data_IF_963880806178
#
_entry.id   IF_963880806178
#
_cell.length_a   1.000
_cell.length_b   1.000
_cell.length_c   1.000
_cell.angle_alpha   90.00
_cell.angle_beta   90.00
_cell.angle_gamma   90.00
#
_symmetry.space_group_name_H-M   'P 1'
#
loop_
_entity.id
_entity.type
_entity.pdbx_description
1 polymer ?
2 non-polymer ?
3 non-polymer ?
4 water ?
#
# COMPACT_ATOMS: atom_id res chain seq x y z
N UNK A 5 -16.56 15.70 -16.35
CA UNK A 5 -16.03 16.42 -15.16
C UNK A 5 -14.98 15.57 -14.47
N UNK A 6 -14.01 16.22 -13.85
CA UNK A 6 -12.99 15.54 -13.08
C UNK A 6 -13.56 15.05 -11.77
N UNK A 7 -13.04 13.93 -11.26
CA UNK A 7 -13.47 13.38 -10.00
C UNK A 7 -12.76 14.05 -8.84
N UNK A 8 -11.73 14.83 -9.11
CA UNK A 8 -10.91 15.40 -8.04
C UNK A 8 -11.74 16.41 -7.26
N UNK A 9 -11.59 16.36 -5.94
CA UNK A 9 -12.30 17.23 -5.03
C UNK A 9 -11.30 18.30 -4.63
N UNK A 10 -11.58 19.56 -4.99
CA UNK A 10 -10.59 20.63 -4.74
C UNK A 10 -10.27 20.78 -3.26
N UNK A 11 -11.21 20.50 -2.37
CA UNK A 11 -10.95 20.58 -0.93
C UNK A 11 -9.91 19.53 -0.50
N UNK A 12 -10.05 18.31 -1.00
CA UNK A 12 -9.10 17.24 -0.70
C UNK A 12 -7.76 17.51 -1.39
N UNK A 13 -7.80 18.00 -2.64
CA UNK A 13 -6.58 18.33 -3.36
C UNK A 13 -5.73 19.37 -2.61
N UNK A 14 -6.40 20.41 -2.14
CA UNK A 14 -5.73 21.45 -1.35
C UNK A 14 -5.12 20.92 -0.07
N UNK A 15 -5.90 20.12 0.66
CA UNK A 15 -5.41 19.49 1.90
C UNK A 15 -4.16 18.62 1.64
N UNK A 16 -4.26 17.80 0.61
CA UNK A 16 -3.15 16.88 0.27
C UNK A 16 -1.87 17.67 -0.10
N UNK A 17 -2.03 18.68 -0.93
CA UNK A 17 -0.93 19.55 -1.33
C UNK A 17 -0.23 20.17 -0.14
N UNK A 18 -1.00 20.77 0.77
CA UNK A 18 -0.45 21.42 1.94
C UNK A 18 0.26 20.46 2.89
N UNK A 19 -0.37 19.32 3.19
CA UNK A 19 0.28 18.33 4.06
C UNK A 19 1.52 17.70 3.43
N UNK A 20 1.47 17.39 2.14
CA UNK A 20 2.65 16.91 1.42
C UNK A 20 3.82 17.90 1.52
N UNK A 21 3.56 19.16 1.18
CA UNK A 21 4.61 20.18 1.19
C UNK A 21 5.22 20.33 2.59
N UNK A 22 4.38 20.31 3.61
CA UNK A 22 4.83 20.42 4.99
C UNK A 22 5.81 19.30 5.32
N UNK A 23 5.48 18.04 4.94
CA UNK A 23 6.35 16.91 5.23
C UNK A 23 7.66 16.93 4.40
N UNK A 24 7.56 17.32 3.14
CA UNK A 24 8.74 17.37 2.27
C UNK A 24 9.74 18.39 2.81
N UNK A 25 9.23 19.53 3.25
CA UNK A 25 10.09 20.57 3.81
C UNK A 25 10.71 20.10 5.12
N UNK A 26 9.88 19.60 6.04
CA UNK A 26 10.34 19.21 7.37
C UNK A 26 11.40 18.13 7.33
N UNK A 27 11.21 17.12 6.48
CA UNK A 27 12.16 16.02 6.37
C UNK A 27 13.24 16.26 5.30
N UNK A 28 13.25 17.44 4.70
CA UNK A 28 14.26 17.79 3.71
C UNK A 28 14.36 16.71 2.63
N UNK A 29 13.20 16.35 2.07
CA UNK A 29 13.11 15.25 1.13
C UNK A 29 13.27 15.78 -0.29
N UNK A 30 13.50 14.88 -1.24
CA UNK A 30 13.69 15.28 -2.64
C UNK A 30 12.38 15.52 -3.37
N UNK A 31 11.37 14.72 -3.08
CA UNK A 31 10.11 14.79 -3.79
C UNK A 31 9.06 14.08 -2.96
N UNK A 32 7.80 14.16 -3.40
CA UNK A 32 6.73 13.40 -2.75
C UNK A 32 5.47 13.36 -3.58
N UNK A 33 4.57 12.43 -3.21
CA UNK A 33 3.30 12.25 -3.91
C UNK A 33 2.24 11.82 -2.90
N UNK A 34 1.03 12.31 -3.09
CA UNK A 34 -0.14 11.79 -2.38
C UNK A 34 -1.23 11.45 -3.40
N UNK A 35 -1.81 10.25 -3.26
CA UNK A 35 -2.99 9.84 -4.03
C UNK A 35 -4.13 9.55 -3.04
N UNK A 36 -5.32 10.06 -3.35
CA UNK A 36 -6.53 9.73 -2.60
C UNK A 36 -7.56 9.14 -3.58
N UNK A 37 -7.99 7.90 -3.30
CA UNK A 37 -8.99 7.23 -4.11
C UNK A 37 -10.28 7.04 -3.37
N UNK A 38 -11.40 7.14 -4.09
CA UNK A 38 -12.66 6.61 -3.59
C UNK A 38 -12.54 5.08 -3.52
N UNK A 39 -12.70 4.53 -2.32
CA UNK A 39 -12.44 3.11 -2.04
C UNK A 39 -13.44 2.16 -2.68
N UNK A 40 -14.57 2.67 -3.13
CA UNK A 40 -15.60 1.83 -3.72
C UNK A 40 -15.86 2.12 -5.20
N UNK A 41 -15.19 3.11 -5.77
CA UNK A 41 -15.35 3.43 -7.20
C UNK A 41 -14.06 3.48 -8.04
N UNK A 42 -12.92 3.70 -7.40
CA UNK A 42 -11.67 3.89 -8.11
C UNK A 42 -11.45 5.31 -8.62
N UNK A 43 -12.41 6.21 -8.41
CA UNK A 43 -12.25 7.60 -8.81
C UNK A 43 -11.13 8.24 -7.99
N UNK A 44 -10.31 9.03 -8.65
CA UNK A 44 -9.26 9.78 -7.98
C UNK A 44 -9.86 11.06 -7.37
N UNK A 45 -9.81 11.16 -6.04
CA UNK A 45 -10.30 12.33 -5.32
C UNK A 45 -9.22 13.38 -5.14
N UNK A 46 -7.97 12.95 -5.10
CA UNK A 46 -6.85 13.90 -5.12
C UNK A 46 -5.62 13.20 -5.65
N UNK A 47 -4.77 13.96 -6.30
CA UNK A 47 -3.51 13.46 -6.76
C UNK A 47 -2.57 14.66 -6.84
N UNK A 48 -1.58 14.68 -5.95
CA UNK A 48 -0.63 15.78 -5.85
C UNK A 48 0.80 15.26 -5.88
N UNK A 49 1.69 16.03 -6.51
CA UNK A 49 3.12 15.74 -6.52
C UNK A 49 3.85 17.03 -6.20
N UNK A 50 5.08 16.89 -5.73
CA UNK A 50 6.00 18.01 -5.73
C UNK A 50 6.27 18.40 -7.21
N UNK A 51 6.77 19.64 -7.45
CA UNK A 51 6.94 20.14 -8.82
C UNK A 51 7.70 19.18 -9.74
N UNK A 52 7.21 19.00 -10.95
CA UNK A 52 7.84 18.08 -11.89
C UNK A 52 6.80 17.18 -12.52
N UNK A 53 7.24 16.01 -13.00
CA UNK A 53 6.33 15.12 -13.67
C UNK A 53 5.30 14.58 -12.66
N UNK A 54 4.36 13.83 -13.21
CA UNK A 54 3.32 13.22 -12.42
C UNK A 54 3.85 11.89 -11.92
N UNK A 55 4.66 12.00 -10.89
CA UNK A 55 5.41 10.86 -10.38
C UNK A 55 4.48 9.74 -9.91
N UNK A 56 3.24 10.08 -9.54
CA UNK A 56 2.26 9.07 -9.11
C UNK A 56 2.04 8.00 -10.17
N UNK A 57 2.11 8.38 -11.44
CA UNK A 57 1.88 7.44 -12.53
C UNK A 57 3.16 7.04 -13.26
N UNK A 58 4.16 7.93 -13.29
CA UNK A 58 5.38 7.68 -14.07
C UNK A 58 6.42 6.88 -13.32
N UNK A 59 6.51 7.03 -11.99
CA UNK A 59 7.66 6.52 -11.25
C UNK A 59 7.31 5.19 -10.59
N UNK A 60 8.04 4.14 -10.92
CA UNK A 60 7.77 2.86 -10.29
C UNK A 60 8.77 2.63 -9.15
N UNK A 61 8.33 1.92 -8.13
CA UNK A 61 9.14 1.66 -6.97
C UNK A 61 9.01 0.20 -6.61
N UNK A 62 10.03 -0.32 -5.95
CA UNK A 62 9.88 -1.58 -5.23
C UNK A 62 9.17 -1.23 -3.93
N UNK A 63 7.94 -1.70 -3.75
CA UNK A 63 7.08 -1.10 -2.74
C UNK A 63 7.42 -1.40 -1.28
N UNK A 64 8.12 -2.48 -1.04
CA UNK A 64 8.44 -2.89 0.34
C UNK A 64 7.21 -3.33 1.12
N UNK A 65 7.17 -2.99 2.40
CA UNK A 65 6.16 -3.52 3.34
C UNK A 65 4.71 -3.33 2.93
N UNK A 66 4.42 -2.29 2.16
CA UNK A 66 3.04 -2.01 1.76
C UNK A 66 2.47 -3.09 0.84
N UNK A 67 3.32 -3.97 0.34
CA UNK A 67 2.87 -5.08 -0.47
C UNK A 67 2.39 -6.27 0.36
N UNK A 68 2.80 -6.33 1.62
CA UNK A 68 2.56 -7.53 2.45
C UNK A 68 1.10 -7.97 2.60
N UNK A 69 0.14 -7.03 2.58
CA UNK A 69 -1.23 -7.54 2.74
C UNK A 69 -1.64 -8.53 1.65
N UNK A 70 -1.02 -8.44 0.48
CA UNK A 70 -1.47 -9.24 -0.66
C UNK A 70 -1.17 -10.75 -0.56
N UNK A 71 0.10 -11.14 -0.29
CA UNK A 71 0.34 -12.58 -0.04
C UNK A 71 -0.45 -13.11 1.14
N UNK A 72 -0.69 -12.28 2.15
CA UNK A 72 -1.53 -12.66 3.28
C UNK A 72 -2.96 -12.92 2.81
N UNK A 73 -3.50 -12.02 1.99
CA UNK A 73 -4.82 -12.20 1.44
C UNK A 73 -4.93 -13.47 0.60
N UNK A 74 -3.90 -13.74 -0.20
CA UNK A 74 -3.91 -14.92 -1.07
C UNK A 74 -3.92 -16.19 -0.22
N UNK A 75 -3.08 -16.19 0.79
CA UNK A 75 -3.02 -17.32 1.71
C UNK A 75 -4.37 -17.60 2.38
N UNK A 76 -5.01 -16.58 2.95
CA UNK A 76 -6.33 -16.73 3.55
C UNK A 76 -7.40 -17.14 2.54
N UNK A 77 -7.35 -16.52 1.37
CA UNK A 77 -8.38 -16.79 0.34
C UNK A 77 -8.33 -18.22 -0.14
N UNK A 78 -7.14 -18.80 -0.16
CA UNK A 78 -6.93 -20.17 -0.63
C UNK A 78 -7.54 -21.22 0.31
N UNK A 79 -7.82 -20.85 1.55
CA UNK A 79 -8.26 -21.83 2.55
C UNK A 79 -7.12 -22.58 3.21
N UNK A 80 -5.87 -22.36 2.77
CA UNK A 80 -4.69 -23.08 3.31
C UNK A 80 -4.25 -22.55 4.68
N UNK A 81 -4.64 -21.34 4.99
CA UNK A 81 -4.23 -20.68 6.23
C UNK A 81 -5.43 -20.04 6.87
N UNK A 82 -5.45 -20.08 8.20
CA UNK A 82 -6.44 -19.43 9.04
C UNK A 82 -5.75 -18.27 9.74
N UNK A 83 -6.50 -17.23 10.10
CA UNK A 83 -5.90 -16.10 10.82
C UNK A 83 -5.18 -16.48 12.12
N UNK A 84 -5.61 -17.57 12.77
CA UNK A 84 -5.04 -17.97 14.05
C UNK A 84 -3.86 -18.90 13.91
N UNK A 85 -3.53 -19.29 12.68
CA UNK A 85 -2.39 -20.15 12.44
C UNK A 85 -1.12 -19.45 12.89
N UNK A 86 -0.22 -20.20 13.54
CA UNK A 86 1.04 -19.63 14.01
C UNK A 86 2.19 -20.18 13.20
N UNK A 87 3.17 -19.33 12.94
CA UNK A 87 4.32 -19.66 12.13
C UNK A 87 5.62 -19.42 12.87
N UNK A 88 6.63 -20.23 12.56
CA UNK A 88 7.98 -19.96 13.03
C UNK A 88 8.50 -18.77 12.23
N UNK A 89 8.81 -17.69 12.92
CA UNK A 89 9.23 -16.45 12.29
C UNK A 89 10.70 -16.10 12.57
N UNK A 90 11.47 -17.07 13.03
CA UNK A 90 12.90 -16.88 13.16
C UNK A 90 13.55 -16.71 11.79
N UNK A 91 14.67 -15.97 11.73
CA UNK A 91 15.37 -15.86 10.45
C UNK A 91 15.70 -17.22 9.85
N UNK A 92 15.72 -17.30 8.52
CA UNK A 92 16.05 -18.55 7.84
C UNK A 92 16.79 -18.26 6.56
N UNK A 93 17.35 -19.31 5.97
CA UNK A 93 18.19 -19.22 4.78
C UNK A 93 17.49 -19.79 3.56
N UNK A 94 17.70 -19.14 2.42
CA UNK A 94 17.40 -19.70 1.11
C UNK A 94 18.71 -19.66 0.34
N UNK A 95 19.31 -20.83 0.15
CA UNK A 95 20.70 -20.91 -0.27
C UNK A 95 21.54 -20.09 0.69
N UNK A 96 22.39 -19.19 0.17
CA UNK A 96 23.20 -18.32 1.02
C UNK A 96 22.51 -17.03 1.45
N UNK A 97 21.27 -16.80 1.02
CA UNK A 97 20.55 -15.57 1.34
C UNK A 97 19.77 -15.74 2.65
N UNK A 98 19.70 -14.66 3.43
CA UNK A 98 18.94 -14.68 4.70
C UNK A 98 17.67 -13.84 4.59
N UNK A 99 16.56 -14.39 5.08
CA UNK A 99 15.32 -13.65 5.24
C UNK A 99 15.16 -13.43 6.75
N UNK A 100 15.10 -12.17 7.17
CA UNK A 100 15.00 -11.85 8.58
C UNK A 100 14.11 -10.65 8.79
N UNK A 101 13.59 -10.51 10.01
CA UNK A 101 12.71 -9.40 10.36
C UNK A 101 13.49 -8.29 11.03
N UNK A 102 12.94 -7.08 11.02
CA UNK A 102 13.52 -5.96 11.76
C UNK A 102 13.47 -6.22 13.28
N UNK A 103 12.32 -6.67 13.76
CA UNK A 103 12.16 -7.09 15.14
C UNK A 103 11.92 -8.60 15.15
N UNK A 104 12.83 -9.33 15.78
CA UNK A 104 12.78 -10.79 15.74
C UNK A 104 11.76 -11.32 16.76
N UNK A 105 10.85 -12.17 16.28
CA UNK A 105 9.96 -12.91 17.13
C UNK A 105 10.10 -14.39 16.77
N UNK A 106 10.05 -15.27 17.79
CA UNK A 106 10.14 -16.69 17.49
C UNK A 106 8.94 -17.22 16.72
N UNK A 107 7.75 -16.79 17.12
CA UNK A 107 6.51 -17.19 16.46
C UNK A 107 5.53 -16.04 16.36
N UNK A 108 4.72 -16.03 15.31
CA UNK A 108 3.66 -15.05 15.16
C UNK A 108 2.51 -15.75 14.48
N UNK A 109 1.28 -15.37 14.83
CA UNK A 109 0.14 -15.76 14.00
C UNK A 109 -0.05 -14.75 12.87
N UNK A 110 -1.08 -14.94 12.05
CA UNK A 110 -1.24 -14.08 10.86
C UNK A 110 -1.49 -12.62 11.24
N UNK A 111 -2.28 -12.39 12.30
CA UNK A 111 -2.46 -11.04 12.80
C UNK A 111 -1.12 -10.42 13.20
N UNK A 112 -0.28 -11.19 13.90
CA UNK A 112 1.04 -10.70 14.27
C UNK A 112 1.94 -10.41 13.07
N UNK A 113 1.91 -11.28 12.07
CA UNK A 113 2.68 -11.06 10.83
C UNK A 113 2.31 -9.72 10.20
N UNK A 114 1.01 -9.39 10.17
CA UNK A 114 0.55 -8.11 9.65
C UNK A 114 0.96 -6.96 10.58
N UNK A 115 0.64 -7.11 11.85
CA UNK A 115 0.90 -6.09 12.86
C UNK A 115 2.36 -5.68 12.93
N UNK A 116 3.25 -6.67 12.93
CA UNK A 116 4.68 -6.43 13.07
C UNK A 116 5.43 -6.31 11.74
N UNK A 117 4.73 -6.52 10.62
CA UNK A 117 5.32 -6.44 9.29
C UNK A 117 6.49 -7.45 9.13
N UNK A 118 6.18 -8.71 9.40
CA UNK A 118 7.18 -9.75 9.36
C UNK A 118 7.51 -10.24 7.94
N UNK A 119 8.73 -9.97 7.49
CA UNK A 119 9.23 -10.49 6.21
C UNK A 119 9.27 -12.02 6.21
N UNK A 120 9.69 -12.62 7.33
CA UNK A 120 9.72 -14.07 7.42
C UNK A 120 8.33 -14.66 7.28
N UNK A 121 7.38 -14.13 8.06
CA UNK A 121 6.03 -14.66 8.04
C UNK A 121 5.39 -14.51 6.67
N UNK A 122 5.58 -13.36 6.02
CA UNK A 122 4.98 -13.13 4.70
C UNK A 122 5.61 -14.09 3.67
N UNK A 123 6.92 -14.28 3.75
CA UNK A 123 7.62 -15.16 2.80
C UNK A 123 7.17 -16.63 2.95
N UNK A 124 6.91 -17.05 4.17
CA UNK A 124 6.42 -18.41 4.41
C UNK A 124 5.00 -18.64 3.89
N UNK A 125 4.16 -17.62 3.97
CA UNK A 125 2.81 -17.70 3.41
C UNK A 125 2.89 -17.81 1.89
N UNK A 126 3.71 -16.96 1.27
CA UNK A 126 3.93 -17.01 -0.18
C UNK A 126 4.50 -18.35 -0.62
N UNK A 127 5.35 -18.94 0.20
CA UNK A 127 6.04 -20.19 -0.12
C UNK A 127 5.11 -21.40 -0.18
N UNK A 128 3.88 -21.24 0.28
CA UNK A 128 2.85 -22.27 0.15
C UNK A 128 2.30 -22.39 -1.26
N UNK A 129 2.70 -21.46 -2.14
CA UNK A 129 2.21 -21.43 -3.51
C UNK A 129 3.32 -21.54 -4.52
N UNK A 130 2.99 -21.99 -5.72
CA UNK A 130 3.97 -22.09 -6.78
C UNK A 130 4.28 -20.70 -7.32
N UNK A 131 5.43 -20.53 -8.01
CA UNK A 131 5.70 -19.28 -8.69
C UNK A 131 4.55 -18.87 -9.61
N UNK A 132 3.99 -19.81 -10.37
CA UNK A 132 2.85 -19.47 -11.22
C UNK A 132 1.64 -18.93 -10.45
N UNK A 133 1.29 -19.55 -9.34
CA UNK A 133 0.14 -19.12 -8.55
C UNK A 133 0.37 -17.71 -8.03
N UNK A 134 1.56 -17.43 -7.53
CA UNK A 134 1.86 -16.09 -7.00
C UNK A 134 1.93 -15.04 -8.10
N UNK A 135 2.58 -15.36 -9.20
CA UNK A 135 2.63 -14.47 -10.35
C UNK A 135 1.21 -14.13 -10.83
N UNK A 136 0.37 -15.16 -10.96
CA UNK A 136 -1.00 -14.94 -11.49
C UNK A 136 -1.79 -14.02 -10.55
N UNK A 137 -1.55 -14.18 -9.26
CA UNK A 137 -2.20 -13.34 -8.26
C UNK A 137 -1.68 -11.90 -8.36
N UNK A 138 -0.37 -11.71 -8.43
CA UNK A 138 0.17 -10.35 -8.53
C UNK A 138 -0.31 -9.68 -9.85
N UNK A 139 -0.36 -10.46 -10.91
CA UNK A 139 -0.87 -10.00 -12.19
C UNK A 139 -2.33 -9.57 -12.08
N UNK A 140 -3.12 -10.36 -11.37
CA UNK A 140 -4.54 -10.06 -11.13
C UNK A 140 -4.76 -8.77 -10.32
N UNK A 141 -3.79 -8.41 -9.48
CA UNK A 141 -3.80 -7.15 -8.74
C UNK A 141 -3.39 -5.93 -9.56
N UNK A 142 -2.92 -6.19 -10.79
CA UNK A 142 -2.50 -5.14 -11.72
C UNK A 142 -1.00 -4.90 -11.76
N UNK A 143 -0.20 -5.72 -11.06
CA UNK A 143 1.26 -5.56 -11.11
C UNK A 143 1.78 -5.93 -12.51
N UNK A 144 2.54 -5.04 -13.13
CA UNK A 144 3.04 -5.25 -14.50
C UNK A 144 1.97 -4.96 -15.54
N UNK A 145 0.81 -4.46 -15.13
CA UNK A 145 -0.34 -4.24 -16.02
C UNK A 145 -0.60 -2.76 -16.16
N UNK A 146 -0.85 -2.33 -17.39
CA UNK A 146 -1.27 -0.96 -17.63
C UNK A 146 -2.64 -0.67 -17.04
N UNK A 147 -2.76 0.45 -16.33
CA UNK A 147 -4.07 0.86 -15.80
C UNK A 147 -4.98 1.45 -16.86
N UNK A 148 -4.40 2.03 -17.91
CA UNK A 148 -5.19 2.74 -18.91
C UNK A 148 -6.09 3.81 -18.27
N UNK A 149 -5.46 4.62 -17.40
CA UNK A 149 -6.16 5.70 -16.73
C UNK A 149 -6.38 6.86 -17.69
N UNK A 150 -5.59 6.90 -18.77
CA UNK A 150 -5.60 8.01 -19.69
C UNK A 150 -4.62 9.08 -19.25
N UNK A 151 -3.88 8.83 -18.18
CA UNK A 151 -2.70 9.62 -17.88
C UNK A 151 -1.64 9.23 -18.95
N UNK A 152 -0.88 10.23 -19.44
CA UNK A 152 0.29 9.93 -20.27
C UNK A 152 1.47 9.52 -19.41
N UNK A 153 2.34 8.69 -19.98
CA UNK A 153 3.55 8.27 -19.29
C UNK A 153 3.25 7.32 -18.15
N UNK A 154 2.12 6.63 -18.23
CA UNK A 154 1.71 5.69 -17.19
C UNK A 154 2.60 4.46 -17.20
N UNK A 155 3.32 4.23 -16.11
CA UNK A 155 4.16 3.04 -15.95
C UNK A 155 3.30 1.80 -15.78
N UNK A 156 3.67 0.69 -16.44
CA UNK A 156 3.07 -0.61 -16.17
C UNK A 156 3.76 -1.31 -15.00
N UNK A 157 4.90 -0.79 -14.56
CA UNK A 157 5.72 -1.46 -13.57
C UNK A 157 6.40 -2.73 -14.09
N UNK A 158 6.83 -3.56 -13.15
CA UNK A 158 7.59 -4.77 -13.47
C UNK A 158 7.08 -5.95 -12.67
N UNK A 159 6.70 -7.02 -13.37
CA UNK A 159 6.43 -8.30 -12.73
C UNK A 159 7.13 -9.34 -13.60
N UNK A 160 8.24 -9.86 -13.09
CA UNK A 160 9.09 -10.78 -13.87
C UNK A 160 8.36 -12.10 -14.12
N UNK A 161 8.55 -12.66 -15.32
CA UNK A 161 7.96 -13.96 -15.70
C UNK A 161 8.28 -15.00 -14.62
N UNK A 162 7.27 -15.69 -14.13
CA UNK A 162 7.47 -16.69 -13.06
C UNK A 162 8.42 -17.80 -13.44
N UNK A 163 8.56 -18.03 -14.75
CA UNK A 163 9.50 -19.05 -15.23
C UNK A 163 10.95 -18.74 -14.92
N UNK A 164 11.25 -17.50 -14.55
CA UNK A 164 12.60 -17.07 -14.21
C UNK A 164 12.83 -16.91 -12.70
N UNK A 165 11.79 -17.10 -11.89
CA UNK A 165 11.91 -16.87 -10.45
C UNK A 165 12.74 -17.90 -9.73
N UNK A 166 13.66 -17.42 -8.92
CA UNK A 166 14.34 -18.23 -7.93
C UNK A 166 13.58 -18.13 -6.61
N UNK A 167 13.71 -19.14 -5.74
CA UNK A 167 12.98 -19.13 -4.48
C UNK A 167 13.19 -17.85 -3.67
N UNK A 168 14.43 -17.34 -3.65
CA UNK A 168 14.69 -16.09 -2.92
C UNK A 168 13.91 -14.91 -3.52
N UNK A 169 13.76 -14.90 -4.85
CA UNK A 169 13.02 -13.84 -5.51
C UNK A 169 11.53 -13.94 -5.21
N UNK A 170 10.96 -15.15 -5.20
CA UNK A 170 9.58 -15.31 -4.74
C UNK A 170 9.40 -14.74 -3.32
N UNK A 171 10.35 -15.06 -2.44
CA UNK A 171 10.30 -14.62 -1.09
C UNK A 171 10.37 -13.10 -0.99
N UNK A 172 11.32 -12.48 -1.67
CA UNK A 172 11.46 -11.02 -1.56
C UNK A 172 10.25 -10.31 -2.16
N UNK A 173 9.65 -10.88 -3.20
CA UNK A 173 8.45 -10.26 -3.77
C UNK A 173 7.31 -10.18 -2.78
N UNK A 174 7.20 -11.17 -1.92
CA UNK A 174 6.13 -11.24 -0.93
C UNK A 174 6.23 -10.08 0.06
N UNK A 175 7.45 -9.56 0.27
CA UNK A 175 7.61 -8.40 1.10
C UNK A 175 8.09 -7.15 0.36
N UNK A 176 7.76 -7.12 -0.92
CA UNK A 176 7.79 -5.91 -1.74
C UNK A 176 9.06 -5.54 -2.48
N UNK A 177 9.98 -6.49 -2.67
CA UNK A 177 11.19 -6.23 -3.43
C UNK A 177 11.35 -7.26 -4.56
N UNK A 178 11.78 -6.80 -5.73
CA UNK A 178 11.90 -7.65 -6.92
C UNK A 178 10.72 -7.55 -7.88
N UNK A 179 9.74 -6.73 -7.51
CA UNK A 179 8.68 -6.31 -8.43
C UNK A 179 8.53 -4.81 -8.20
N UNK A 180 7.93 -4.13 -9.18
CA UNK A 180 7.84 -2.66 -9.14
C UNK A 180 6.48 -2.20 -9.59
N UNK A 181 5.98 -1.18 -8.91
CA UNK A 181 4.65 -0.59 -9.13
C UNK A 181 4.76 0.92 -8.96
N UNK A 182 3.87 1.66 -9.61
CA UNK A 182 3.70 3.09 -9.31
C UNK A 182 2.79 3.27 -8.10
N UNK A 183 2.83 4.45 -7.50
CA UNK A 183 1.93 4.74 -6.39
C UNK A 183 0.47 4.61 -6.77
N UNK A 184 0.11 5.03 -7.97
CA UNK A 184 -1.28 4.89 -8.38
C UNK A 184 -1.63 3.41 -8.56
N UNK A 185 -0.70 2.59 -9.05
CA UNK A 185 -0.97 1.14 -9.15
C UNK A 185 -1.13 0.51 -7.77
N UNK A 186 -0.34 0.96 -6.81
CA UNK A 186 -0.45 0.46 -5.44
C UNK A 186 -1.80 0.83 -4.83
N UNK A 187 -2.21 2.10 -4.97
CA UNK A 187 -3.53 2.55 -4.52
C UNK A 187 -4.63 1.71 -5.16
N UNK A 188 -4.52 1.49 -6.46
CA UNK A 188 -5.50 0.65 -7.15
C UNK A 188 -5.54 -0.76 -6.60
N UNK A 189 -4.38 -1.36 -6.37
CA UNK A 189 -4.33 -2.70 -5.84
C UNK A 189 -5.07 -2.78 -4.49
N UNK A 190 -5.00 -1.71 -3.67
CA UNK A 190 -5.70 -1.69 -2.37
C UNK A 190 -7.24 -1.72 -2.50
N UNK A 191 -7.79 -1.39 -3.67
CA UNK A 191 -9.22 -1.53 -3.89
C UNK A 191 -9.70 -2.99 -3.81
N UNK A 192 -8.79 -3.97 -3.99
CA UNK A 192 -9.19 -5.37 -3.76
C UNK A 192 -9.58 -5.55 -2.29
N UNK A 193 -8.91 -4.83 -1.41
CA UNK A 193 -9.18 -4.94 0.02
C UNK A 193 -10.41 -4.15 0.42
N UNK A 194 -10.59 -2.98 -0.19
CA UNK A 194 -11.70 -2.09 0.19
C UNK A 194 -13.02 -2.40 -0.53
N UNK A 195 -12.96 -2.90 -1.76
CA UNK A 195 -14.17 -3.13 -2.57
C UNK A 195 -14.50 -4.62 -2.60
N UNK A 196 -14.41 -5.23 -1.42
CA UNK A 196 -14.83 -6.60 -1.20
C UNK A 196 -14.31 -7.62 -2.24
N UNK A 197 -13.00 -7.49 -2.49
CA UNK A 197 -12.26 -8.48 -3.25
C UNK A 197 -12.14 -8.21 -4.74
N UNK A 198 -12.72 -7.10 -5.20
CA UNK A 198 -12.79 -6.79 -6.60
C UNK A 198 -11.87 -5.62 -6.94
N UNK A 199 -10.97 -5.81 -7.91
CA UNK A 199 -10.07 -4.75 -8.37
C UNK A 199 -10.81 -3.72 -9.21
N UNK A 200 -10.77 -2.47 -8.79
CA UNK A 200 -11.45 -1.41 -9.51
C UNK A 200 -10.54 -0.74 -10.54
N UNK A 201 -11.12 -0.23 -11.63
CA UNK A 201 -10.39 0.65 -12.55
C UNK A 201 -10.13 1.99 -11.88
N UNK A 202 -9.03 2.63 -12.25
CA UNK A 202 -8.73 3.96 -11.74
C UNK A 202 -9.14 5.00 -12.80
N UNK A 203 -9.74 6.09 -12.37
CA UNK A 203 -10.24 7.13 -13.28
C UNK A 203 -10.11 8.51 -12.62
N UNK A 204 -9.71 9.53 -13.38
CA UNK A 204 -9.76 10.92 -12.92
C UNK A 204 -11.04 11.61 -13.40
N UNK A 205 -11.89 10.88 -14.11
CA UNK A 205 -13.18 11.38 -14.56
C UNK A 205 -14.28 10.85 -13.67
N UNK A 206 -15.25 11.70 -13.32
CA UNK A 206 -16.45 11.25 -12.63
C UNK A 206 -17.13 10.15 -13.43
N UNK A 207 -17.47 9.04 -12.79
CA UNK A 207 -17.99 7.90 -13.51
C UNK A 207 -19.52 7.97 -13.52
N UNK A 208 -20.12 7.73 -14.68
CA UNK A 208 -21.58 7.80 -14.84
C UNK A 208 -22.28 6.48 -14.52
N UNK A 209 -21.55 5.36 -14.54
CA UNK A 209 -22.13 4.08 -14.15
C UNK A 209 -21.19 3.39 -13.16
N UNK A 210 -21.75 2.42 -12.44
CA UNK A 210 -21.00 1.62 -11.47
C UNK A 210 -19.84 0.97 -12.16
N UNK A 211 -18.60 1.29 -11.72
CA UNK A 211 -17.50 0.56 -12.32
C UNK A 211 -17.57 -0.90 -11.91
N UNK A 212 -17.47 -1.80 -12.88
CA UNK A 212 -17.36 -3.22 -12.64
C UNK A 212 -15.90 -3.55 -12.37
N UNK A 213 -15.67 -4.33 -11.32
CA UNK A 213 -14.33 -4.80 -11.04
C UNK A 213 -14.11 -6.26 -11.41
N UNK A 214 -12.85 -6.66 -11.36
CA UNK A 214 -12.44 -8.03 -11.58
C UNK A 214 -12.28 -8.68 -10.20
N UNK A 215 -13.00 -9.77 -9.92
CA UNK A 215 -12.86 -10.40 -8.60
C UNK A 215 -11.51 -11.11 -8.46
N UNK A 216 -10.78 -10.80 -7.38
CA UNK A 216 -9.43 -11.35 -7.15
C UNK A 216 -9.45 -12.27 -5.92
N UNK A 217 -10.13 -11.84 -4.87
CA UNK A 217 -10.36 -12.66 -3.66
C UNK A 217 -11.83 -12.59 -3.26
N UNK A 218 -12.26 -13.49 -2.37
CA UNK A 218 -13.62 -13.41 -1.84
C UNK A 218 -13.81 -12.18 -0.98
N UNK A 219 -15.05 -11.70 -0.92
CA UNK A 219 -15.37 -10.57 -0.08
C UNK A 219 -15.11 -10.85 1.40
N UNK A 220 -15.37 -12.08 1.84
CA UNK A 220 -15.12 -12.49 3.21
C UNK A 220 -13.62 -12.36 3.54
N UNK A 221 -12.78 -12.74 2.60
CA UNK A 221 -11.33 -12.61 2.75
C UNK A 221 -10.93 -11.14 2.87
N UNK A 222 -11.44 -10.31 1.98
CA UNK A 222 -11.14 -8.88 2.03
C UNK A 222 -11.52 -8.27 3.38
N UNK A 223 -12.67 -8.67 3.91
CA UNK A 223 -13.15 -8.17 5.21
C UNK A 223 -12.19 -8.57 6.34
N UNK A 224 -11.73 -9.82 6.30
CA UNK A 224 -10.83 -10.33 7.33
C UNK A 224 -9.49 -9.61 7.25
N UNK A 225 -9.00 -9.37 6.04
CA UNK A 225 -7.75 -8.67 5.88
C UNK A 225 -7.84 -7.23 6.38
N UNK A 226 -8.96 -6.55 6.14
CA UNK A 226 -9.13 -5.19 6.65
C UNK A 226 -9.06 -5.20 8.17
N UNK A 227 -9.70 -6.20 8.78
CA UNK A 227 -9.65 -6.34 10.24
C UNK A 227 -8.24 -6.48 10.74
N UNK A 228 -7.49 -7.39 10.13
CA UNK A 228 -6.06 -7.61 10.50
C UNK A 228 -5.24 -6.33 10.40
N UNK A 229 -5.51 -5.54 9.37
CA UNK A 229 -4.72 -4.33 9.14
C UNK A 229 -4.97 -3.21 10.14
N UNK A 230 -6.09 -3.25 10.87
CA UNK A 230 -6.32 -2.26 11.92
C UNK A 230 -5.22 -2.38 12.99
N UNK A 231 -4.71 -3.59 13.21
CA UNK A 231 -3.65 -3.78 14.21
C UNK A 231 -2.40 -2.97 13.93
N UNK A 232 -2.19 -2.61 12.65
CA UNK A 232 -0.99 -1.88 12.25
C UNK A 232 -0.99 -0.45 12.80
N UNK A 233 -2.18 0.13 12.98
CA UNK A 233 -2.29 1.51 13.46
C UNK A 233 -2.67 1.62 14.94
N UNK A 234 -2.70 0.49 15.64
CA UNK A 234 -2.99 0.46 17.07
C UNK A 234 -1.70 0.22 17.83
N UNK A 235 -1.76 0.37 19.15
CA UNK A 235 -0.57 0.20 19.98
C UNK A 235 0.07 -1.15 19.65
N UNK A 236 1.38 -1.11 19.41
CA UNK A 236 2.15 -2.30 19.04
C UNK A 236 2.30 -2.45 17.55
N UNK A 237 1.61 -1.61 16.78
CA UNK A 237 1.64 -1.72 15.34
C UNK A 237 2.73 -0.88 14.71
N UNK A 238 3.24 -1.37 13.60
CA UNK A 238 4.27 -0.65 12.85
C UNK A 238 3.79 0.71 12.30
N UNK A 239 2.47 0.89 12.14
CA UNK A 239 1.92 2.12 11.56
C UNK A 239 1.19 3.08 12.49
N UNK A 240 1.50 3.04 13.79
CA UNK A 240 0.84 3.90 14.77
C UNK A 240 0.90 5.40 14.45
N UNK A 241 1.96 5.86 13.81
CA UNK A 241 2.07 7.25 13.44
C UNK A 241 0.96 7.73 12.47
N UNK A 242 0.25 6.77 11.83
CA UNK A 242 -0.85 7.09 10.93
C UNK A 242 -2.27 6.91 11.46
N UNK A 243 -2.39 6.63 12.76
CA UNK A 243 -3.71 6.52 13.38
C UNK A 243 -4.50 7.81 13.21
N UNK A 244 -5.78 7.65 12.98
CA UNK A 244 -6.67 8.76 12.77
C UNK A 244 -7.67 8.83 13.89
N UNK A 245 -7.75 10.00 14.53
CA UNK A 245 -8.65 10.18 15.67
C UNK A 245 -10.09 9.97 15.26
N UNK A 246 -10.79 9.10 15.99
CA UNK A 246 -12.20 8.85 15.77
C UNK A 246 -12.52 7.73 14.81
N UNK A 247 -11.49 7.07 14.26
CA UNK A 247 -11.70 6.04 13.28
C UNK A 247 -10.78 4.86 13.49
N UNK A 248 -11.20 3.70 13.02
CA UNK A 248 -10.30 2.57 12.87
C UNK A 248 -9.74 2.61 11.46
N UNK A 249 -8.43 2.43 11.34
CA UNK A 249 -7.73 2.62 10.05
C UNK A 249 -6.93 1.34 9.73
N UNK A 250 -7.13 0.76 8.55
CA UNK A 250 -6.26 -0.34 8.09
C UNK A 250 -5.15 0.26 7.27
N UNK A 251 -3.88 -0.07 7.56
CA UNK A 251 -2.78 0.54 6.84
C UNK A 251 -1.51 -0.29 6.88
N UNK A 252 -0.55 0.09 6.04
CA UNK A 252 0.81 -0.43 6.09
C UNK A 252 1.79 0.71 5.84
N UNK A 253 3.00 0.57 6.34
CA UNK A 253 4.01 1.58 6.11
C UNK A 253 5.35 0.86 5.94
N UNK A 254 6.27 1.49 5.28
CA UNK A 254 7.58 0.90 5.14
C UNK A 254 8.46 1.69 4.20
N UNK A 255 9.65 1.16 3.97
CA UNK A 255 10.61 1.84 3.11
C UNK A 255 10.62 1.11 1.79
N UNK A 256 10.28 1.87 0.75
CA UNK A 256 10.31 1.38 -0.62
C UNK A 256 11.66 1.80 -1.25
N UNK A 257 11.96 1.28 -2.43
CA UNK A 257 13.17 1.64 -3.12
C UNK A 257 12.84 2.06 -4.54
N UNK A 258 13.36 3.22 -4.94
CA UNK A 258 13.16 3.75 -6.28
C UNK A 258 14.39 3.41 -7.11
N UNK A 259 14.21 2.62 -8.16
CA UNK A 259 15.30 2.22 -9.05
C UNK A 259 15.23 2.90 -10.42
N UNK A 260 14.09 3.52 -10.72
CA UNK A 260 13.86 4.27 -11.96
C UNK A 260 13.25 5.63 -11.65
N UNK A 261 13.95 6.69 -12.08
CA UNK A 261 13.48 8.07 -11.94
C UNK A 261 13.17 8.67 -13.32
N UNK A 262 11.89 8.65 -13.69
CA UNK A 262 11.45 9.16 -15.00
C UNK A 262 11.84 8.22 -16.13
N UNK A 263 12.89 8.60 -16.87
CA UNK A 263 13.46 7.74 -17.92
C UNK A 263 14.86 7.27 -17.54
N UNK A 264 15.26 7.51 -16.29
CA UNK A 264 16.63 7.24 -15.84
C UNK A 264 16.69 6.22 -14.70
N UNK A 265 17.87 5.64 -14.53
CA UNK A 265 18.17 4.74 -13.41
C UNK A 265 18.35 5.57 -12.13
N UNK A 266 18.02 4.97 -10.99
CA UNK A 266 18.12 5.64 -9.69
C UNK A 266 18.35 4.60 -8.58
N UNK A 267 18.70 5.09 -7.40
CA UNK A 267 18.73 4.25 -6.20
C UNK A 267 18.46 5.17 -5.01
N UNK A 268 17.20 5.16 -4.55
CA UNK A 268 16.75 6.08 -3.51
C UNK A 268 15.83 5.31 -2.58
N UNK A 269 15.89 5.62 -1.29
CA UNK A 269 14.88 5.12 -0.36
C UNK A 269 13.66 6.03 -0.37
N UNK A 270 12.49 5.43 -0.30
CA UNK A 270 11.22 6.16 -0.37
C UNK A 270 10.38 5.72 0.82
N UNK A 271 10.06 6.65 1.72
CA UNK A 271 9.13 6.38 2.81
C UNK A 271 7.71 6.27 2.24
N UNK A 272 6.94 5.26 2.67
CA UNK A 272 5.63 4.98 2.11
C UNK A 272 4.61 4.73 3.21
N UNK A 273 3.37 5.14 2.98
CA UNK A 273 2.26 4.84 3.89
C UNK A 273 1.02 4.73 3.03
N UNK A 274 0.25 3.65 3.19
CA UNK A 274 -1.00 3.53 2.48
C UNK A 274 -2.03 2.85 3.36
N UNK A 275 -3.26 3.33 3.27
CA UNK A 275 -4.32 2.77 4.10
C UNK A 275 -5.68 3.26 3.71
N UNK A 276 -6.66 2.78 4.46
CA UNK A 276 -8.07 3.03 4.16
C UNK A 276 -8.85 3.17 5.44
N UNK A 277 -10.00 3.85 5.34
CA UNK A 277 -10.81 4.14 6.52
C UNK A 277 -12.18 4.55 6.05
N UNK A 278 -13.22 4.40 6.88
CA UNK A 278 -13.21 3.60 8.13
C UNK A 278 -12.94 2.15 7.80
N UNK A 279 -12.20 1.42 8.64
CA UNK A 279 -11.70 0.11 8.21
C UNK A 279 -12.78 -0.90 7.90
N UNK A 280 -13.86 -0.87 8.67
CA UNK A 280 -14.95 -1.82 8.46
C UNK A 280 -15.77 -1.50 7.21
N UNK A 281 -15.93 -0.22 6.90
CA UNK A 281 -16.76 0.21 5.78
C UNK A 281 -16.03 1.36 5.09
N UNK A 282 -14.92 1.05 4.37
CA UNK A 282 -14.04 2.12 3.91
C UNK A 282 -14.62 3.01 2.82
N UNK A 283 -14.37 4.32 2.93
CA UNK A 283 -14.74 5.28 1.90
C UNK A 283 -13.57 5.76 1.06
N UNK A 284 -12.38 5.77 1.67
CA UNK A 284 -11.20 6.45 1.15
C UNK A 284 -9.95 5.54 1.25
N UNK A 285 -9.09 5.56 0.24
CA UNK A 285 -7.73 5.06 0.29
C UNK A 285 -6.81 6.28 0.14
N UNK A 286 -5.88 6.42 1.08
CA UNK A 286 -4.85 7.45 0.97
C UNK A 286 -3.49 6.77 0.85
N UNK A 287 -2.71 7.18 -0.15
CA UNK A 287 -1.36 6.64 -0.35
C UNK A 287 -0.37 7.79 -0.45
N UNK A 288 0.73 7.66 0.29
CA UNK A 288 1.75 8.69 0.43
C UNK A 288 3.14 8.12 0.18
N UNK A 289 3.93 8.82 -0.65
CA UNK A 289 5.37 8.55 -0.78
C UNK A 289 6.15 9.84 -0.57
N UNK A 290 7.26 9.73 0.15
CA UNK A 290 8.22 10.81 0.29
C UNK A 290 9.62 10.27 -0.05
N UNK A 291 10.24 10.85 -1.08
CA UNK A 291 11.50 10.35 -1.63
C UNK A 291 12.68 10.92 -0.86
N UNK A 292 13.55 10.04 -0.40
CA UNK A 292 14.83 10.39 0.24
C UNK A 292 14.68 11.46 1.32
N UNK A 293 13.91 11.14 2.37
CA UNK A 293 13.96 11.99 3.57
C UNK A 293 15.35 11.97 4.21
N UNK A 294 15.82 13.12 4.64
CA UNK A 294 17.19 13.24 5.17
C UNK A 294 17.25 13.93 6.52
N UNK A 295 16.10 14.27 7.09
CA UNK A 295 16.05 15.02 8.35
C UNK A 295 14.89 14.56 9.22
N UNK A 296 15.03 14.80 10.52
CA UNK A 296 13.96 14.62 11.51
C UNK A 296 13.28 13.25 11.41
N UNK A 297 14.09 12.21 11.19
CA UNK A 297 13.61 10.86 10.94
C UNK A 297 14.03 10.34 9.58
N UNK A 298 14.34 9.05 9.52
CA UNK A 298 14.45 8.32 8.25
C UNK A 298 13.64 7.01 8.22
N UNK A 299 13.02 6.63 9.34
CA UNK A 299 12.10 5.48 9.34
C UNK A 299 10.72 5.92 8.87
N UNK A 300 10.11 5.06 8.06
CA UNK A 300 9.06 5.49 7.15
C UNK A 300 7.82 6.00 7.85
N UNK A 301 7.40 5.31 8.91
CA UNK A 301 6.17 5.64 9.63
C UNK A 301 6.13 7.06 10.14
N UNK A 302 7.22 7.50 10.77
CA UNK A 302 7.27 8.87 11.30
C UNK A 302 7.29 9.94 10.21
N UNK A 303 7.84 9.59 9.04
CA UNK A 303 7.91 10.53 7.92
C UNK A 303 6.55 10.69 7.24
N UNK A 304 5.91 9.56 6.91
CA UNK A 304 4.67 9.56 6.14
C UNK A 304 3.37 9.40 6.94
N UNK A 305 3.43 8.83 8.13
CA UNK A 305 2.22 8.64 8.92
C UNK A 305 1.49 9.95 9.18
N UNK A 306 2.22 11.00 9.57
CA UNK A 306 1.54 12.25 9.84
C UNK A 306 0.85 12.84 8.61
N UNK A 307 1.41 12.66 7.41
CA UNK A 307 0.77 13.10 6.19
C UNK A 307 -0.51 12.30 5.99
N UNK A 308 -0.41 10.97 6.06
CA UNK A 308 -1.57 10.09 5.96
C UNK A 308 -2.68 10.48 6.94
N UNK A 309 -2.31 10.65 8.21
CA UNK A 309 -3.27 10.97 9.28
C UNK A 309 -4.10 12.21 8.95
N UNK A 310 -3.43 13.26 8.50
CA UNK A 310 -4.10 14.53 8.23
C UNK A 310 -4.92 14.47 6.96
N UNK A 311 -4.38 13.82 5.93
CA UNK A 311 -5.10 13.68 4.67
C UNK A 311 -6.33 12.78 4.84
N UNK A 312 -6.18 11.68 5.59
CA UNK A 312 -7.29 10.73 5.80
C UNK A 312 -8.37 11.38 6.68
N UNK A 313 -7.94 11.91 7.83
CA UNK A 313 -8.88 12.60 8.76
C UNK A 313 -9.62 13.72 8.09
N UNK A 314 -8.89 14.56 7.37
CA UNK A 314 -9.51 15.66 6.64
C UNK A 314 -10.42 15.22 5.51
N UNK A 315 -10.03 14.18 4.76
CA UNK A 315 -10.90 13.68 3.70
C UNK A 315 -12.21 13.14 4.25
N UNK A 316 -12.15 12.38 5.35
CA UNK A 316 -13.38 11.83 5.94
C UNK A 316 -14.31 12.96 6.40
N UNK A 317 -13.72 14.00 6.99
CA UNK A 317 -14.47 15.18 7.42
C UNK A 317 -15.13 15.87 6.22
N UNK A 318 -14.35 16.14 5.17
CA UNK A 318 -14.83 16.77 3.95
C UNK A 318 -16.00 16.00 3.31
N UNK A 319 -15.90 14.67 3.29
CA UNK A 319 -16.95 13.83 2.71
C UNK A 319 -18.14 13.63 3.64
N UNK A 320 -18.02 14.03 4.89
CA UNK A 320 -19.16 14.02 5.83
C UNK A 320 -19.34 12.70 6.55
N UNK A 321 -18.27 11.88 6.60
CA UNK A 321 -18.34 10.59 7.28
C UNK A 321 -18.14 10.78 8.78
N UNK A 322 -19.08 10.26 9.57
CA UNK A 322 -19.04 10.43 11.03
C UNK A 322 -17.98 9.54 11.67
N UNK A 323 -17.27 10.04 12.67
CA UNK A 323 -16.38 9.21 13.47
C UNK A 323 -17.14 8.03 14.08
N UNK A 324 -16.47 6.89 14.19
CA UNK A 324 -17.07 5.67 14.72
C UNK A 324 -16.69 5.45 16.18
N UNK A 325 -15.87 6.34 16.72
CA UNK A 325 -15.58 6.29 18.15
C UNK A 325 -15.28 7.70 18.65
N UNK A 326 -15.56 7.96 19.94
CA UNK A 326 -15.26 9.29 20.48
C UNK A 326 -13.80 9.72 20.26
N UNK A 327 -13.59 11.01 20.04
CA UNK A 327 -12.26 11.55 19.81
C UNK A 327 -11.47 11.63 21.10
N UNK A 328 -10.19 11.29 21.04
CA UNK A 328 -9.30 11.44 22.19
C UNK A 328 -8.71 12.86 22.26
X LIG B 1 9.91 -3.39 9.04
X LIG B 1 9.54 -2.10 10.20
X LIG B 1 10.17 -0.81 9.71
X LIG B 1 10.80 -0.04 10.60
X LIG B 1 10.10 -0.45 8.27
X LIG B 1 10.68 0.76 7.68
X LIG B 1 11.42 0.64 6.68
X LIG B 1 10.41 1.89 8.15
X LIG B 1 9.52 -1.23 7.43
X LIG B 1 9.15 -2.62 7.62
X LIG B 1 9.59 -3.36 6.36
X LIG B 1 8.75 -3.02 5.15
X LIG B 1 8.94 -2.03 4.46
X LIG B 1 10.98 -3.06 6.05
X LIG B 1 11.92 -3.98 6.15
X LIG B 1 11.70 -5.12 6.53
X LIG B 1 13.28 -3.56 5.77
X LIG B 1 13.86 -2.66 6.45
X LIG B 1 13.35 -2.09 7.45
X LIG B 1 14.14 -1.24 8.29
X LIG B 1 13.93 -4.18 4.60
X LIG B 1 13.86 -5.54 4.31
X LIG B 1 14.70 -6.05 2.87
X LIG B 1 15.12 -4.36 2.73
X LIG B 1 15.89 -3.93 1.69
X LIG B 1 14.67 -3.51 3.68
X LIG C 1 10.76 12.48 -18.33
X LIG C 1 9.43 12.35 -17.84
X LIG C 1 11.74 12.41 -17.17
X LIG C 1 11.69 13.61 -16.40
X LIG C 1 13.15 12.20 -17.71
X LIG C 1 14.11 12.25 -16.64
#
# INVERSE_FOLDING_TARGET
GSGGALSLDQRIQTLAYEELNKAVEYHQAKAGTVVVLDARTGEILALVNTPGRNRAVTDMIEPGSVMKPFPIAKALDSGKVDTTDTFNTLPYKIGPATVQDTHVYPTLDVRGIMQKSSNVGTSKLSAMFTPKEMYDFYHDLGVGVRMHSGFPGESAGVLRNWRKWRPIEQATMSFGYGLQLSLLQLARAYTVLTHDGELLPVSFEKQAVAPKGKRVIKASTAKKVRELMVSVTEAGGSGIAGAVDGFDVGAKTGTARKLVNGRYVDYKHVATFIGFAPAKNPRVIVAVTIDEPTANGYYSGVVTGPVFKQVMGGSLNILGVSPTKPLTNV
CEF S1 C1 C2 C3 C4 C5 O1 O2 N1 C6 C7 C8 O3 N2 C9 O4 C10 N3 O5 C11 C12 C13 S2 C14 N4 N5
GOL C1 O1 C2 O2 C3 O3
#
